data_IF_037522277670
#
_entry.id   IF_037522277670
#
_cell.length_a   1.000
_cell.length_b   1.000
_cell.length_c   1.000
_cell.angle_alpha   90.00
_cell.angle_beta   90.00
_cell.angle_gamma   90.00
#
_symmetry.space_group_name_H-M   'P 1'
#
loop_
_entity.id
_entity.type
_entity.pdbx_description
1 polymer ?
#
# COMPACT_ATOMS: atom_id res chain seq x y z
N UNK A 1 -5.05 12.36 -0.56
CA UNK A 1 -4.00 10.88 -0.15
C UNK A 1 -2.86 10.92 0.77
N UNK A 2 -2.67 10.63 2.10
CA UNK A 2 -1.68 10.31 2.64
C UNK A 2 -1.03 9.10 2.16
N UNK A 3 0.09 9.16 2.30
CA UNK A 3 1.37 8.28 2.27
C UNK A 3 2.74 8.22 3.32
N UNK A 4 2.84 6.93 3.45
CA UNK A 4 4.20 6.58 4.43
C UNK A 4 4.84 5.75 3.68
N UNK A 5 6.01 5.92 3.07
CA UNK A 5 7.06 4.79 2.84
C UNK A 5 8.16 4.76 3.42
N UNK A 6 8.06 3.37 3.57
CA UNK A 6 9.05 2.73 4.41
C UNK A 6 9.89 1.50 3.44
N UNK A 7 11.46 2.08 3.35
CA UNK A 7 12.11 1.07 3.10
C UNK A 7 12.90 0.14 3.91
N UNK A 8 12.64 -0.92 3.46
CA UNK A 8 12.34 -2.49 4.43
C UNK A 8 13.28 -3.32 4.24
N UNK A 9 14.01 -4.62 5.70
CA UNK A 9 14.94 -5.57 5.27
C UNK A 9 13.42 -6.36 4.56
N UNK A 10 12.29 -6.32 5.19
CA UNK A 10 10.99 -7.40 4.91
C UNK A 10 9.74 -6.23 5.24
N UNK A 11 8.48 -7.23 5.24
CA UNK A 11 7.40 -6.66 5.64
C UNK A 11 6.63 -8.66 5.72
N UNK A 12 6.35 -8.48 6.71
CA UNK A 12 5.08 -9.79 7.24
C UNK A 12 3.81 -9.07 7.56
N UNK A 13 2.56 -9.67 7.31
CA UNK A 13 1.47 -9.60 7.54
C UNK A 13 1.11 -11.25 7.62
N UNK A 14 -0.43 -11.08 8.46
CA UNK A 14 -1.08 -12.07 9.33
C UNK A 14 -2.95 -11.59 9.60
N UNK A 15 -3.16 -11.41 8.31
CA UNK A 15 -4.91 -11.61 8.65
C UNK A 15 -5.59 -12.01 9.63
N UNK A 16 -6.22 -11.01 10.43
CA UNK A 16 -6.75 -11.53 12.01
C UNK A 16 -8.56 -11.43 11.77
N UNK A 17 -8.84 -10.68 12.39
CA UNK A 17 -10.53 -10.00 12.29
C UNK A 17 -11.16 -9.35 11.14
N UNK A 18 -11.94 -9.81 10.42
CA UNK A 18 -12.55 -8.75 9.55
C UNK A 18 -13.60 -7.43 9.69
N UNK A 19 -13.26 -6.67 9.27
CA UNK A 19 -14.45 -5.71 9.61
C UNK A 19 -15.18 -5.42 8.49
N UNK A 20 -16.72 -5.10 8.93
CA UNK A 20 -17.67 -4.75 7.62
C UNK A 20 -17.26 -4.77 6.25
N UNK A 21 -16.18 -3.93 6.02
CA UNK A 21 -15.78 -3.40 4.82
C UNK A 21 -14.85 -4.41 4.50
N UNK A 22 -14.38 -5.32 5.05
CA UNK A 22 -13.13 -6.29 4.61
C UNK A 22 -13.00 -6.81 2.95
N UNK A 23 -12.92 -6.72 2.13
CA UNK A 23 -12.46 -7.63 0.68
C UNK A 23 -12.42 -9.38 1.21
N UNK A 24 -13.47 -9.80 -0.08
CA UNK A 24 -13.44 -11.46 0.72
C UNK A 24 -11.50 -11.74 0.03
N UNK A 25 -11.17 -12.20 0.89
CA UNK A 25 -9.75 -13.04 -0.12
C UNK A 25 -9.72 -14.33 0.28
N UNK A 26 -8.79 -15.16 -0.30
CA UNK A 26 -8.21 -16.89 -0.12
C UNK A 26 -7.54 -16.93 0.58
N UNK A 27 -7.30 -18.02 0.74
CA UNK A 27 -6.04 -18.71 2.20
C UNK A 27 -5.03 -18.42 2.02
N UNK A 28 -4.41 -18.29 0.59
CA UNK A 28 -3.14 -17.88 0.19
C UNK A 28 -2.86 -16.21 0.45
N UNK A 29 -4.01 -15.39 0.54
CA UNK A 29 -3.95 -13.95 0.63
C UNK A 29 -4.10 -13.57 2.25
N UNK A 30 -4.57 -14.45 3.62
CA UNK A 30 -4.25 -14.27 4.57
C UNK A 30 -2.94 -13.95 5.43
N UNK A 31 -1.77 -14.26 4.77
CA UNK A 31 -0.46 -13.60 4.76
C UNK A 31 0.61 -13.70 4.10
N UNK A 32 1.61 -13.02 4.61
CA UNK A 32 2.43 -12.62 3.58
C UNK A 32 4.04 -12.36 3.85
N UNK A 33 4.76 -12.69 3.47
CA UNK A 33 6.46 -12.38 3.98
C UNK A 33 7.02 -12.29 2.46
N UNK A 34 7.97 -10.75 2.18
CA UNK A 34 8.53 -10.17 1.12
C UNK A 34 9.46 -9.61 2.39
N UNK A 35 10.64 -9.98 1.31
CA UNK A 35 11.96 -9.33 1.73
C UNK A 35 12.65 -8.22 0.49
N UNK A 36 13.40 -6.87 1.11
CA UNK A 36 13.90 -6.19 0.63
C UNK A 36 12.61 -5.44 -0.65
N UNK A 37 12.00 -4.68 0.46
CA UNK A 37 10.85 -4.15 -0.33
C UNK A 37 10.71 -2.56 0.56
N UNK A 38 9.32 -2.19 -0.36
CA UNK A 38 9.31 -0.37 0.08
C UNK A 38 8.01 -0.88 0.37
N UNK A 39 7.61 -0.64 1.60
CA UNK A 39 6.36 -0.80 2.12
C UNK A 39 5.59 1.07 1.48
N UNK A 40 4.58 1.00 1.50
CA UNK A 40 3.25 2.00 0.97
C UNK A 40 2.46 2.25 1.80
N UNK A 41 2.68 2.77 2.90
CA UNK A 41 1.22 3.08 3.79
C UNK A 41 0.49 3.88 3.45
N UNK A 42 -1.19 3.55 2.74
CA UNK A 42 -1.95 4.62 2.31
C UNK A 42 -2.80 4.86 3.18
N UNK A 43 -3.23 5.95 3.30
CA UNK A 43 -4.64 6.19 3.27
C UNK A 43 -5.43 7.11 2.56
N UNK A 44 -6.42 6.38 1.87
CA UNK A 44 -7.61 7.21 0.54
C UNK A 44 -8.28 8.13 2.14
N UNK A 45 -8.49 9.67 1.33
CA UNK A 45 -9.15 10.81 1.69
C UNK A 45 -10.12 10.94 0.79
N UNK A 46 -11.02 11.40 1.91
CA UNK A 46 -12.48 11.80 0.92
C UNK A 46 -12.40 12.77 -0.56
N UNK A 47 -11.04 13.89 -0.01
CA UNK A 47 -11.12 14.77 -1.21
C UNK A 47 -10.64 13.73 -2.38
N UNK A 48 -10.04 12.70 -2.06
CA UNK A 48 -9.41 11.63 -3.51
C UNK A 48 -10.58 11.15 -4.37
N UNK A 49 -11.82 11.40 -3.62
CA UNK A 49 -12.80 10.89 -4.63
C UNK A 49 -13.41 11.77 -5.85
N UNK A 50 -13.03 13.36 -5.49
CA UNK A 50 -13.09 14.36 -6.35
C UNK A 50 -12.74 13.77 -7.94
N UNK A 51 -11.56 13.30 -7.90
CA UNK A 51 -10.57 12.29 -9.34
C UNK A 51 -9.47 11.65 -8.69
N UNK A 52 -10.24 10.23 -8.72
CA UNK A 52 -9.47 9.79 -8.48
C UNK A 52 -8.06 9.38 -9.38
N UNK A 53 -8.58 9.40 -10.91
CA UNK A 53 -7.67 8.97 -11.86
C UNK A 53 -6.04 10.14 -11.87
N UNK A 54 -6.43 11.50 -11.62
CA UNK A 54 -5.13 11.72 -11.00
C UNK A 54 -4.39 11.73 -9.89
N UNK A 55 -5.27 11.05 -9.02
CA UNK A 55 -4.89 10.83 -7.51
C UNK A 55 -3.75 9.57 -7.73
N UNK A 56 -4.34 8.41 -8.63
CA UNK A 56 -3.57 7.03 -8.77
C UNK A 56 -2.41 7.85 -9.62
N UNK A 57 -2.62 8.68 -10.89
CA UNK A 57 -1.20 8.62 -11.24
C UNK A 57 -0.23 9.71 -10.54
N UNK A 58 -0.90 10.63 -9.77
CA UNK A 58 0.27 11.24 -8.87
C UNK A 58 0.83 9.94 -7.75
N UNK A 59 -0.09 9.31 -7.33
CA UNK A 59 0.83 8.32 -6.29
C UNK A 59 1.21 7.61 -6.97
N UNK A 60 1.30 6.78 -8.02
CA UNK A 60 2.11 5.89 -8.72
C UNK A 60 3.58 6.57 -9.11
N UNK A 61 3.80 7.66 -9.51
CA UNK A 61 4.37 8.53 -10.05
C UNK A 61 5.79 8.86 -8.67
N UNK A 62 4.95 9.53 -7.64
CA UNK A 62 5.72 9.60 -5.99
C UNK A 62 6.40 8.30 -5.96
N UNK A 63 5.24 7.57 -5.62
CA UNK A 63 6.03 5.87 -5.40
C UNK A 63 6.87 5.24 -6.38
N UNK A 64 6.86 5.59 -7.98
CA UNK A 64 7.91 5.03 -8.55
C UNK A 64 9.08 5.89 -8.39
N UNK A 65 9.39 7.21 -8.47
CA UNK A 65 10.24 8.07 -7.92
C UNK A 65 11.12 7.45 -6.42
N UNK A 66 9.86 7.26 -5.44
CA UNK A 66 11.32 6.77 -4.28
C UNK A 66 11.60 5.35 -4.55
N UNK A 67 11.09 4.33 -5.18
CA UNK A 67 11.59 3.26 -5.32
C UNK A 67 12.90 3.35 -6.36
N UNK A 68 12.60 4.27 -6.98
CA UNK A 68 13.86 4.30 -8.01
C UNK A 68 15.49 4.73 -7.00
N UNK A 69 14.80 5.90 -6.41
CA UNK A 69 16.28 6.63 -5.54
C UNK A 69 16.01 5.32 -3.95
N UNK A 70 15.90 4.37 -4.09
CA UNK A 70 15.94 3.45 -3.22
C UNK A 70 16.66 1.83 -3.81
N UNK A 71 16.52 2.03 -4.66
CA UNK A 71 16.27 1.15 -6.14
C UNK A 71 16.09 -0.34 -5.53
N UNK A 72 14.79 -0.15 -5.05
CA UNK A 72 13.55 -1.07 -4.63
C UNK A 72 12.82 -1.26 -6.06
N UNK A 73 12.78 -3.06 -5.62
CA UNK A 73 11.48 -3.19 -6.96
C UNK A 73 10.39 -3.78 -6.26
N UNK A 74 10.43 -4.18 -5.24
CA UNK A 74 8.83 -4.62 -4.55
C UNK A 74 8.80 -3.63 -3.91
N UNK A 75 7.50 -3.63 -4.25
CA UNK A 75 6.60 -2.21 -3.48
C UNK A 75 5.41 -3.50 -2.79
N UNK A 76 4.75 -3.11 -1.27
CA UNK A 76 3.83 -3.47 -0.73
C UNK A 76 2.80 -2.49 -0.67
N UNK A 77 1.70 -1.95 -1.13
CA UNK A 77 0.86 -0.83 -1.22
C UNK A 77 -0.34 -1.90 0.11
N UNK A 78 -0.31 -1.03 1.08
CA UNK A 78 -0.56 -1.16 2.49
C UNK A 78 -1.71 -0.68 3.11
N UNK A 79 -2.53 -0.63 3.17
CA UNK A 79 -4.01 -0.15 3.02
C UNK A 79 -3.76 0.57 5.11
N UNK A 80 -3.78 1.88 5.33
CA UNK A 80 -3.22 1.78 6.61
C UNK A 80 -4.53 3.29 6.75
N UNK A 81 -5.87 3.05 6.96
CA UNK A 81 -6.55 4.17 7.72
C UNK A 81 -6.10 5.27 8.54
N UNK A 82 -5.00 5.13 9.62
CA UNK A 82 -4.50 6.06 10.74
C UNK A 82 -3.55 7.25 10.12
N UNK A 83 -3.53 7.38 8.86
CA UNK A 83 -2.78 8.45 8.27
C UNK A 83 -3.66 9.97 8.25
N UNK A 84 -4.64 9.55 8.16
CA UNK A 84 -5.60 10.68 8.06
C UNK A 84 -6.64 10.93 8.66
N UNK A 85 -7.77 11.74 8.75
CA UNK A 85 -8.49 11.87 9.88
C UNK A 85 -9.86 11.85 8.78
N UNK A 86 -9.38 12.16 7.37
CA UNK A 86 -10.38 12.55 6.22
C UNK A 86 -10.81 11.75 5.70
N UNK A 87 -10.85 10.23 5.88
CA UNK A 87 -11.12 8.95 4.94
C UNK A 87 -12.56 9.38 3.69
N UNK A 88 -11.74 8.45 2.78
CA UNK A 88 -12.78 8.00 2.13
C UNK A 88 -13.33 7.18 1.77
N UNK A 89 -14.27 6.67 1.10
CA UNK A 89 -15.65 5.75 0.91
C UNK A 89 -14.32 4.12 0.74
N UNK A 90 -14.68 3.06 1.43
CA UNK A 90 -14.03 1.78 1.02
C UNK A 90 -14.16 1.66 -0.26
N UNK A 91 -14.80 1.78 -1.38
CA UNK A 91 -15.56 1.13 -2.54
C UNK A 91 -14.04 2.13 -3.42
N UNK A 92 -14.26 3.55 -2.90
CA UNK A 92 -13.40 4.33 -3.74
C UNK A 92 -11.60 4.01 -3.46
N UNK A 93 -11.68 3.47 -1.84
CA UNK A 93 -10.39 3.50 -1.37
C UNK A 93 -9.39 1.65 -2.41
N UNK A 94 -10.20 0.99 -2.32
CA UNK A 94 -10.05 -0.42 -2.84
C UNK A 94 -9.86 -0.03 -4.51
N UNK A 95 -10.65 0.59 -5.27
CA UNK A 95 -10.12 1.02 -6.84
C UNK A 95 -8.69 1.60 -7.05
N UNK A 96 -9.19 2.78 -6.27
CA UNK A 96 -7.57 3.46 -6.18
C UNK A 96 -6.39 2.60 -5.66
N UNK A 97 -6.04 1.46 -4.86
CA UNK A 97 -5.33 0.65 -4.49
C UNK A 97 -5.28 -0.39 -5.43
N UNK A 98 -5.99 -1.14 -6.30
CA UNK A 98 -6.38 -2.10 -7.16
C UNK A 98 -6.00 -1.01 -8.41
N UNK A 99 -6.03 0.27 -9.14
CA UNK A 99 -5.47 0.89 -9.73
C UNK A 99 -3.75 1.15 -10.07
N UNK A 100 -3.71 1.17 -8.50
CA UNK A 100 -2.26 1.97 -8.68
C UNK A 100 -1.18 0.27 -8.63
N UNK A 101 -1.87 -0.74 -7.87
CA UNK A 101 -1.46 -2.47 -8.26
C UNK A 101 -0.87 -2.44 -9.97
N UNK A 102 -1.97 -2.48 -10.65
CA UNK A 102 -2.09 -2.44 -12.37
C UNK A 102 -0.86 -1.54 -12.85
N UNK A 103 -1.20 -0.62 -12.47
CA UNK A 103 0.04 0.45 -13.30
C UNK A 103 1.14 0.58 -12.83
N UNK A 104 1.60 0.13 -11.36
CA UNK A 104 2.77 -0.63 -11.13
C UNK A 104 3.41 -1.61 -11.84
N UNK A 105 2.70 -2.78 -11.91
CA UNK A 105 3.13 -4.28 -12.33
C UNK A 105 3.33 -3.88 -13.79
N UNK A 106 2.51 -3.15 -14.75
CA UNK A 106 2.89 -2.36 -15.97
C UNK A 106 4.32 -2.11 -16.25
N UNK A 107 4.66 -0.99 -14.99
CA UNK A 107 6.25 -0.82 -14.95
C UNK A 107 7.17 -1.54 -14.77
N UNK A 108 7.07 -3.16 -14.46
CA UNK A 108 7.97 -4.01 -13.99
C UNK A 108 7.96 -4.11 -12.42
N UNK A 109 7.19 -3.51 -11.92
CA UNK A 109 7.71 -3.78 -10.30
C UNK A 109 7.22 -5.18 -10.23
N UNK A 110 7.42 -5.53 -9.07
CA UNK A 110 6.88 -6.41 -7.80
C UNK A 110 5.80 -5.99 -7.17
N UNK A 111 4.68 -6.05 -6.57
CA UNK A 111 3.83 -5.74 -6.44
C UNK A 111 3.04 -6.39 -5.95
N UNK A 112 2.91 -6.03 -4.18
CA UNK A 112 1.62 -6.85 -3.21
C UNK A 112 1.04 -6.02 -2.43
N UNK A 113 -0.50 -6.14 -2.72
CA UNK A 113 -1.68 -5.44 -1.87
C UNK A 113 -2.23 -6.02 -1.02
N UNK A 114 -1.91 -5.41 0.06
CA UNK A 114 -2.34 -6.37 1.33
C UNK A 114 -3.66 -6.50 1.44
N UNK A 115 -4.53 -6.85 2.11
CA UNK A 115 -5.47 -7.31 2.40
C UNK A 115 -6.50 -5.87 2.65
N UNK A 116 -7.19 -5.23 2.03
CA UNK A 116 -8.09 -3.99 2.85
C UNK A 116 -9.06 -4.80 3.50
N UNK A 117 -9.25 -3.47 4.60
CA UNK A 117 -11.17 -4.05 5.60
C UNK A 117 -10.49 -4.93 6.54
N UNK A 118 -9.29 -5.52 6.97
CA UNK A 118 -9.17 -6.27 7.87
C UNK A 118 -8.08 -5.79 9.09
N UNK A 119 -8.43 -6.28 10.29
CA UNK A 119 -7.03 -6.38 11.46
C UNK A 119 -5.95 -6.90 10.87
N UNK A 120 -4.70 -6.75 11.10
CA UNK A 120 -3.99 -7.92 10.42
C UNK A 120 -2.49 -7.41 11.86
N UNK A 121 -2.18 -8.49 12.25
CA UNK A 121 -0.81 -8.28 12.41
C UNK A 121 0.45 -7.77 11.35
N UNK A 122 1.12 -7.18 11.61
CA UNK A 122 2.60 -7.16 10.78
C UNK A 122 4.25 -6.76 11.70
N UNK A 123 4.92 -7.29 10.40
CA UNK A 123 6.56 -7.20 11.37
C UNK A 123 6.88 -6.41 10.22
N UNK A 124 7.72 -5.29 10.50
CA UNK A 124 8.82 -4.65 9.10
C UNK A 124 9.82 -4.44 10.62
N UNK A 125 11.18 -3.88 9.16
CA UNK A 125 12.17 -3.59 9.60
C UNK A 125 13.00 -2.58 8.95
N UNK A 126 12.55 -1.36 9.02
CA UNK A 126 13.03 -0.12 8.26
C UNK A 126 14.65 -0.25 8.38
N UNK A 127 15.00 0.05 6.99
CA UNK A 127 16.44 -0.27 6.68
C UNK A 127 17.27 1.20 7.72
N UNK A 128 16.81 2.31 8.22
CA UNK A 128 17.66 3.61 8.93
C UNK A 128 18.39 4.31 8.07
N UNK A 129 18.39 4.03 6.56
CA UNK A 129 19.04 5.18 5.51
C UNK A 129 18.03 6.68 5.56
N UNK A 130 19.15 7.72 5.24
CA UNK A 130 18.71 9.17 5.34
C UNK A 130 16.98 9.35 3.85
N UNK A 131 16.85 7.62 3.38
CA UNK A 131 15.82 7.65 2.71
C UNK A 131 14.47 6.66 2.76
N UNK A 132 14.83 5.83 3.86
CA UNK A 132 13.85 4.56 4.60
C UNK A 132 12.45 5.39 4.86
N UNK A 133 12.64 6.11 4.99
CA UNK A 133 10.90 7.22 5.72
C UNK A 133 11.02 8.50 4.96
#
# INVERSE_FOLDING_TARGET
MKTLYIHSDYLEFSVKKSTPVAEKITDEQKEGSFGEILVAFISVEKQDERNPEAVILKAVEDLEDVAKRVKCRTIALYPYAHLSSSLGSPSVAIKILQAMEEQLIRKDYEVHRVPFGWYKAFKISCKGHPLSE
#
